data_IF_643253940494
#
_entry.id   IF_643253940494
#
_cell.length_a   1.000
_cell.length_b   1.000
_cell.length_c   1.000
_cell.angle_alpha   90.00
_cell.angle_beta   90.00
_cell.angle_gamma   90.00
#
_symmetry.space_group_name_H-M   'P 1'
#
loop_
_entity.id
_entity.type
_entity.pdbx_description
1 polymer ?
#
# COMPACT_ATOMS: atom_id res chain seq x y z
N UNK A 1 -11.38 -56.69 8.52
CA UNK A 1 -10.74 -56.06 7.35
C UNK A 1 -10.16 -54.51 8.07
N UNK A 2 -8.97 -54.17 8.58
CA UNK A 2 -8.70 -52.55 9.16
C UNK A 2 -8.40 -52.03 8.20
N UNK A 3 -8.60 -51.07 8.38
CA UNK A 3 -7.81 -50.04 7.38
C UNK A 3 -6.60 -49.27 7.69
N UNK A 4 -5.62 -49.37 7.22
CA UNK A 4 -4.46 -48.61 8.25
C UNK A 4 -4.78 -47.00 7.63
N UNK A 5 -5.06 -46.21 8.40
CA UNK A 5 -4.96 -44.65 8.00
C UNK A 5 -3.58 -44.11 8.13
N UNK A 6 -2.58 -44.51 7.19
CA UNK A 6 -1.63 -43.76 7.06
C UNK A 6 -1.58 -42.31 6.61
N UNK A 7 -1.45 -41.63 7.64
CA UNK A 7 -1.10 -39.91 7.25
C UNK A 7 -0.45 -39.54 6.22
N UNK A 8 -0.87 -38.59 5.19
CA UNK A 8 0.40 -38.16 3.98
C UNK A 8 1.43 -37.52 4.67
N UNK A 9 2.62 -37.44 4.58
CA UNK A 9 3.88 -36.56 5.35
C UNK A 9 3.38 -35.38 5.13
N UNK A 10 3.66 -34.52 6.02
CA UNK A 10 3.53 -32.53 5.74
C UNK A 10 4.13 -32.74 4.91
N UNK A 11 3.66 -32.05 3.65
CA UNK A 11 4.38 -31.17 2.59
C UNK A 11 4.36 -32.44 1.32
N UNK A 12 3.63 -33.73 1.32
CA UNK A 12 3.37 -34.59 0.09
C UNK A 12 2.26 -34.03 -1.01
N UNK A 13 1.03 -33.51 -0.58
CA UNK A 13 0.81 -32.99 -1.73
C UNK A 13 1.13 -32.95 -3.05
N UNK A 14 1.24 -33.51 -3.86
CA UNK A 14 1.32 -33.41 -4.98
C UNK A 14 0.45 -32.91 -6.08
N UNK A 15 -0.57 -32.66 -5.99
CA UNK A 15 -1.45 -32.03 -6.65
C UNK A 15 -1.14 -30.34 -7.01
N UNK A 16 -1.38 -30.13 -8.45
CA UNK A 16 -1.09 -28.39 -8.77
C UNK A 16 -1.47 -27.77 -8.20
N UNK A 17 -2.91 -27.56 -7.37
CA UNK A 17 -3.12 -26.64 -6.56
C UNK A 17 -2.69 -26.35 -5.35
N UNK A 18 -2.31 -27.58 -4.22
CA UNK A 18 -1.42 -27.58 -3.07
C UNK A 18 -0.64 -26.91 -3.48
N UNK A 19 0.12 -26.90 -4.41
CA UNK A 19 1.79 -26.40 -5.42
C UNK A 19 1.73 -25.00 -5.46
N UNK A 20 0.49 -24.76 -5.91
CA UNK A 20 0.78 -23.61 -6.23
C UNK A 20 0.05 -22.44 -5.13
N UNK A 21 -0.54 -23.14 -4.13
CA UNK A 21 -1.04 -22.53 -2.92
C UNK A 21 0.08 -22.43 -1.54
N UNK A 22 1.15 -23.10 -1.78
CA UNK A 22 2.45 -23.29 -1.40
C UNK A 22 3.28 -22.12 -1.63
N UNK A 23 3.38 -21.89 -2.97
CA UNK A 23 4.27 -20.71 -3.58
C UNK A 23 3.44 -19.55 -3.56
N UNK A 24 2.20 -19.36 -3.21
CA UNK A 24 1.56 -18.34 -2.95
C UNK A 24 1.71 -17.37 -1.76
N UNK A 25 1.61 -18.77 -0.20
CA UNK A 25 2.14 -18.56 1.23
C UNK A 25 3.83 -18.27 1.14
N UNK A 26 4.96 -18.31 0.50
CA UNK A 26 5.60 -18.61 0.31
C UNK A 26 6.04 -17.04 -0.12
N UNK A 27 5.77 -16.33 -0.96
CA UNK A 27 5.21 -15.12 -1.83
C UNK A 27 5.39 -14.21 -0.70
N UNK A 28 3.94 -14.69 -0.29
CA UNK A 28 3.51 -13.25 0.99
C UNK A 28 4.24 -13.78 2.13
N UNK A 29 4.94 -14.68 2.54
CA UNK A 29 5.97 -14.80 3.78
C UNK A 29 7.02 -14.23 3.44
N UNK A 30 7.37 -14.26 2.08
CA UNK A 30 8.80 -13.48 2.10
C UNK A 30 8.56 -11.54 1.68
N UNK A 31 7.72 -11.15 1.42
CA UNK A 31 7.16 -9.89 1.22
C UNK A 31 6.96 -9.20 2.96
N UNK A 32 6.37 -10.40 4.00
CA UNK A 32 6.64 -10.44 5.05
C UNK A 32 7.20 -9.84 5.46
N UNK A 33 8.85 -10.27 5.16
CA UNK A 33 9.76 -10.28 6.09
C UNK A 33 10.67 -9.55 5.81
N UNK A 34 10.53 -9.03 4.25
CA UNK A 34 10.96 -7.35 3.54
C UNK A 34 10.21 -6.41 4.40
N UNK A 35 9.13 -6.24 4.46
CA UNK A 35 7.94 -5.13 5.49
C UNK A 35 8.69 -4.92 6.67
N UNK A 36 9.12 -6.28 7.68
CA UNK A 36 9.83 -6.20 8.45
C UNK A 36 11.30 -5.71 9.05
N UNK A 37 12.13 -5.58 7.82
CA UNK A 37 13.47 -5.17 8.01
C UNK A 37 13.29 -3.60 7.24
N UNK A 38 12.46 -3.21 6.69
CA UNK A 38 12.27 -1.92 6.47
C UNK A 38 11.77 -0.71 7.55
N UNK A 39 10.95 -1.52 8.61
CA UNK A 39 10.21 -0.64 9.35
C UNK A 39 11.10 -0.95 10.63
N UNK A 40 11.50 0.49 11.58
CA UNK A 40 12.46 0.35 12.85
C UNK A 40 11.22 -0.03 13.86
N UNK A 41 12.15 -1.33 14.39
CA UNK A 41 11.56 -1.78 15.76
C UNK A 41 10.32 -3.04 15.50
N UNK A 42 9.86 -3.31 14.11
CA UNK A 42 9.51 -4.43 13.48
C UNK A 42 9.68 -5.78 13.78
N UNK A 43 11.25 -5.97 14.23
CA UNK A 43 11.97 -6.96 14.60
C UNK A 43 11.78 -7.69 15.45
N UNK A 44 10.88 -6.73 16.90
CA UNK A 44 10.73 -7.19 18.19
C UNK A 44 9.27 -7.83 18.34
N UNK A 45 8.53 -7.16 17.31
CA UNK A 45 6.92 -7.92 16.67
C UNK A 45 6.55 -8.76 16.44
N UNK A 46 6.06 -9.62 17.63
CA UNK A 46 5.03 -10.86 17.44
C UNK A 46 3.81 -11.32 16.87
N UNK A 47 3.37 -11.14 16.12
CA UNK A 47 2.15 -11.90 15.18
C UNK A 47 2.20 -10.79 14.20
N UNK A 48 1.03 -11.52 13.33
CA UNK A 48 1.14 -10.83 11.78
C UNK A 48 0.67 -9.51 11.94
N UNK A 49 -0.81 -9.79 12.44
CA UNK A 49 -1.83 -8.61 12.76
C UNK A 49 -0.73 -7.11 13.38
N UNK A 50 -0.11 -7.58 14.42
CA UNK A 50 0.36 -5.91 15.22
C UNK A 50 1.93 -5.88 14.04
N UNK A 51 2.86 -7.27 13.31
CA UNK A 51 3.62 -6.12 12.12
C UNK A 51 2.90 -5.21 11.25
N UNK A 52 1.57 -5.63 10.80
CA UNK A 52 0.67 -4.77 9.43
C UNK A 52 0.69 -3.40 10.55
N UNK A 53 0.33 -3.70 11.70
CA UNK A 53 -0.24 -2.15 12.75
C UNK A 53 0.90 -1.18 12.42
N UNK A 54 2.23 -1.87 13.33
CA UNK A 54 3.54 -0.74 13.26
C UNK A 54 4.09 -0.46 12.14
N UNK A 55 3.52 -1.44 10.62
CA UNK A 55 4.00 -1.16 9.41
C UNK A 55 2.89 0.21 9.03
N UNK A 56 1.85 0.15 9.38
CA UNK A 56 0.60 1.01 8.88
C UNK A 56 1.17 2.68 9.29
N UNK A 57 1.49 2.87 10.72
CA UNK A 57 1.80 3.31 11.68
C UNK A 57 3.63 4.22 11.35
N UNK A 58 3.97 3.22 10.60
CA UNK A 58 5.19 3.89 10.30
C UNK A 58 5.10 4.36 8.66
N UNK A 59 4.51 4.08 8.14
CA UNK A 59 3.72 4.80 6.58
C UNK A 59 3.28 5.96 7.42
N UNK A 60 2.12 6.19 8.10
CA UNK A 60 1.77 7.33 8.28
C UNK A 60 2.55 8.56 9.04
N UNK A 61 3.68 8.22 9.66
CA UNK A 61 4.88 8.76 10.31
C UNK A 61 5.25 9.21 9.23
N UNK A 62 5.89 8.65 8.17
CA UNK A 62 6.62 9.01 7.33
C UNK A 62 5.86 10.57 6.45
N UNK A 63 4.96 9.77 5.82
CA UNK A 63 3.70 11.05 5.08
C UNK A 63 3.28 12.30 6.02
N UNK A 64 3.59 12.08 7.56
CA UNK A 64 3.53 13.40 8.36
C UNK A 64 4.97 14.25 8.45
N UNK A 65 5.76 13.46 8.42
CA UNK A 65 6.95 14.31 8.36
C UNK A 65 7.73 15.14 7.15
N UNK A 66 6.94 14.34 5.80
CA UNK A 66 7.25 14.57 4.60
C UNK A 66 6.39 16.14 4.59
N UNK A 67 5.43 15.94 4.37
CA UNK A 67 4.21 16.96 4.76
C UNK A 67 4.62 18.14 5.88
N UNK A 68 5.27 17.77 7.25
CA UNK A 68 6.12 19.15 8.15
C UNK A 68 7.07 19.44 7.38
N UNK A 69 7.62 18.68 6.70
CA UNK A 69 9.45 19.14 6.35
C UNK A 69 8.80 20.63 5.02
N UNK A 70 7.97 20.37 4.33
CA UNK A 70 7.09 20.87 3.27
C UNK A 70 6.47 22.15 3.49
N UNK A 71 5.64 21.72 4.55
CA UNK A 71 5.47 23.39 5.15
C UNK A 71 6.57 24.32 5.81
N UNK A 72 7.80 23.60 6.55
CA UNK A 72 8.90 24.13 6.92
C UNK A 72 9.58 24.44 5.69
N UNK A 73 10.14 24.31 4.38
CA UNK A 73 10.51 24.59 3.68
C UNK A 73 9.81 25.89 2.59
N UNK A 74 8.48 25.87 2.55
CA UNK A 74 7.95 26.75 2.10
C UNK A 74 7.81 28.13 3.16
N UNK A 75 7.63 27.86 4.30
CA UNK A 75 7.94 28.85 5.29
C UNK A 75 9.30 29.75 5.24
N UNK A 76 10.35 29.00 4.95
CA UNK A 76 11.98 29.45 4.97
C UNK A 76 12.00 30.15 3.74
N UNK A 77 11.37 29.64 2.87
CA UNK A 77 11.34 30.30 1.37
C UNK A 77 10.60 30.32 0.96
N UNK A 78 9.43 31.95 0.54
CA UNK A 78 8.38 32.55 -0.09
C UNK A 78 8.59 32.46 -1.60
N UNK A 79 9.78 32.12 -2.10
CA UNK A 79 10.26 32.03 -3.39
C UNK A 79 10.63 30.74 -4.25
N UNK A 80 10.79 29.53 -3.54
CA UNK A 80 11.13 28.38 -4.41
C UNK A 80 9.64 28.03 -4.18
N UNK A 81 8.80 27.95 -3.76
CA UNK A 81 7.49 27.40 -3.75
C UNK A 81 6.00 28.71 -4.69
N UNK A 82 6.40 29.80 -4.61
CA UNK A 82 5.93 31.01 -5.47
C UNK A 82 6.44 30.85 -6.85
N UNK A 83 6.80 30.46 -7.59
CA UNK A 83 7.15 30.43 -9.13
C UNK A 83 7.27 29.05 -9.65
N UNK A 84 6.67 28.33 -9.09
CA UNK A 84 6.65 27.08 -9.63
C UNK A 84 5.24 25.77 -9.91
N UNK A 85 4.17 26.12 -9.35
CA UNK A 85 3.09 25.46 -9.39
C UNK A 85 1.80 26.29 -9.27
N UNK A 86 1.80 27.56 -10.17
CA UNK A 86 0.47 27.95 -10.61
C UNK A 86 1.07 28.04 -11.78
N UNK A 87 0.01 26.46 -12.81
CA UNK A 87 0.32 26.50 -13.94
C UNK A 87 -0.48 25.07 -14.36
N UNK A 88 -1.67 24.72 -14.38
CA UNK A 88 -2.26 24.03 -15.05
C UNK A 88 -3.92 24.16 -14.47
N UNK A 89 -4.52 25.40 -14.91
CA UNK A 89 -6.04 24.72 -15.48
C UNK A 89 -7.10 25.55 -15.01
N UNK A 90 -7.12 26.83 -14.88
CA UNK A 90 -8.56 27.71 -14.63
C UNK A 90 -8.67 28.17 -15.93
N UNK A 91 -9.21 27.28 -16.71
CA UNK A 91 -9.98 27.29 -17.74
C UNK A 91 -11.42 27.07 -17.98
N UNK A 92 -12.08 27.54 -17.52
CA UNK A 92 -13.71 27.93 -17.45
C UNK A 92 -14.44 27.07 -18.61
N UNK A 93 -15.34 26.34 -18.08
CA UNK A 93 -15.96 25.91 -18.53
C UNK A 93 -17.75 25.58 -18.34
N UNK A 94 -18.29 26.68 -17.40
CA UNK A 94 -19.29 26.91 -16.86
C UNK A 94 -20.04 27.43 -17.59
N UNK A 95 -20.95 27.04 -18.98
CA UNK A 95 -21.78 27.51 -19.46
C UNK A 95 -21.84 27.09 -20.74
N UNK A 96 -22.31 25.99 -21.12
CA UNK A 96 -22.72 25.09 -22.67
C UNK A 96 -23.88 24.25 -22.67
N UNK A 97 -24.24 23.28 -21.28
CA UNK A 97 -25.07 22.89 -21.26
C UNK A 97 -26.86 23.00 -21.06
N UNK A 98 -26.94 24.58 -20.88
CA UNK A 98 -27.85 25.42 -20.87
C UNK A 98 -28.83 25.88 -21.80
N UNK A 99 -29.09 24.98 -23.11
CA UNK A 99 -29.73 25.13 -24.36
C UNK A 99 -30.49 23.67 -24.70
N UNK A 100 -30.81 23.06 -24.58
CA UNK A 100 -31.31 21.89 -25.41
C UNK A 100 -33.12 21.56 -25.47
N UNK A 101 -33.61 22.83 -25.35
CA UNK A 101 -34.88 23.61 -25.45
C UNK A 101 -35.00 24.17 -26.85
N UNK A 102 -34.93 23.36 -28.26
CA UNK A 102 -35.75 23.98 -29.34
C UNK A 102 -34.90 23.62 -30.49
N UNK A 103 -35.41 22.55 -31.06
CA UNK A 103 -35.72 22.06 -32.41
C UNK A 103 -36.65 21.39 -32.30
N UNK A 104 -37.58 21.37 -33.35
CA UNK A 104 -38.77 20.70 -33.79
C UNK A 104 -38.83 19.49 -34.09
#
# INVERSE_FOLDING_TARGET
KGYIHVRARRGQATDSHSLAERVRRERISERMRLLQTLVPGCDKVTGKALVLDEIINYVQSLQNQVEFLSMRIASMSPVLYGFGLDSDGLHDQAQVWGNKDNLH
#
